data_IF_189507380903
#
_entry.id   IF_189507380903
#
_cell.length_a   1.000
_cell.length_b   1.000
_cell.length_c   1.000
_cell.angle_alpha   90.00
_cell.angle_beta   90.00
_cell.angle_gamma   90.00
#
_symmetry.space_group_name_H-M   'P 1'
#
loop_
_entity.id
_entity.type
_entity.pdbx_description
1 polymer ?
#
# COMPACT_ATOMS: atom_id res chain seq x y z
N UNK A 1 34.57 6.20 3.91
CA UNK A 1 33.19 5.64 4.83
C UNK A 1 32.13 5.78 4.26
N UNK A 2 31.70 4.47 4.23
CA UNK A 2 30.56 3.76 3.31
C UNK A 2 29.65 4.31 4.38
N UNK A 3 28.50 4.94 3.71
CA UNK A 3 26.87 5.52 4.74
C UNK A 3 26.15 4.34 4.65
N UNK A 4 25.75 4.13 5.52
CA UNK A 4 24.08 3.10 5.84
C UNK A 4 23.44 2.54 4.20
N UNK A 5 23.72 3.50 3.71
CA UNK A 5 22.85 3.54 2.78
C UNK A 5 23.85 2.49 1.49
N UNK A 6 24.83 2.41 1.67
CA UNK A 6 25.74 1.52 0.63
C UNK A 6 25.71 0.07 1.17
N UNK A 7 25.46 -0.56 2.30
CA UNK A 7 25.05 -1.47 2.78
C UNK A 7 23.82 -2.17 2.27
N UNK A 8 22.62 -1.36 2.28
CA UNK A 8 21.92 -1.99 1.84
C UNK A 8 21.19 -2.56 0.24
N UNK A 9 22.04 -2.84 -0.24
CA UNK A 9 21.76 -3.10 -1.64
C UNK A 9 21.80 -4.64 -1.82
N UNK A 10 20.69 -5.34 -1.56
CA UNK A 10 20.37 -7.05 -1.57
C UNK A 10 20.36 -7.09 -3.11
N UNK A 11 21.47 -8.26 -3.28
CA UNK A 11 22.04 -8.31 -4.69
C UNK A 11 20.93 -9.31 -5.13
N UNK A 12 20.41 -9.89 -4.80
CA UNK A 12 19.27 -11.27 -5.43
C UNK A 12 18.04 -11.03 -5.00
N UNK A 13 17.16 -9.78 -4.25
CA UNK A 13 16.27 -9.75 -4.30
C UNK A 13 15.60 -8.98 -4.73
N UNK A 14 14.61 -8.69 -5.52
CA UNK A 14 13.58 -7.83 -6.42
C UNK A 14 12.99 -6.93 -5.34
N UNK A 15 13.46 -5.56 -5.64
CA UNK A 15 12.58 -4.68 -5.24
C UNK A 15 11.59 -4.24 -6.25
N UNK A 16 10.30 -4.08 -5.61
CA UNK A 16 9.09 -2.98 -6.41
C UNK A 16 9.62 -1.95 -7.21
N UNK A 17 9.56 -1.83 -8.36
CA UNK A 17 9.51 -0.47 -8.80
C UNK A 17 8.67 0.37 -8.49
N UNK A 18 8.72 1.59 -8.28
CA UNK A 18 8.16 2.76 -8.55
C UNK A 18 6.53 2.66 -8.97
N UNK A 19 6.41 2.79 -10.05
CA UNK A 19 5.51 1.84 -11.06
C UNK A 19 4.21 0.79 -10.56
N UNK A 20 5.25 -0.34 -10.44
CA UNK A 20 4.71 -1.40 -9.51
C UNK A 20 3.97 -0.80 -7.88
N UNK A 21 4.91 -0.13 -7.11
CA UNK A 21 4.17 0.16 -6.08
C UNK A 21 2.96 1.26 -6.52
N UNK A 22 3.11 1.75 -7.16
CA UNK A 22 1.88 2.79 -7.46
C UNK A 22 0.51 2.13 -8.17
N UNK A 23 0.94 0.92 -9.02
CA UNK A 23 0.01 0.24 -9.66
C UNK A 23 -0.93 -0.77 -8.01
N UNK A 24 0.08 -1.37 -7.51
CA UNK A 24 -0.12 -1.99 -5.95
C UNK A 24 -1.26 -0.96 -5.34
N UNK A 25 -0.69 0.18 -5.14
CA UNK A 25 -1.44 1.24 -4.44
C UNK A 25 -3.51 1.98 -4.94
N UNK A 26 -3.24 1.66 -6.54
CA UNK A 26 -4.49 1.75 -7.48
C UNK A 26 -5.16 0.93 -6.59
N UNK A 27 -4.60 -0.16 -6.77
CA UNK A 27 -5.82 -1.71 -6.86
C UNK A 27 -6.19 -1.69 -5.54
N UNK A 28 -5.47 -1.25 -4.35
CA UNK A 28 -5.64 -1.41 -2.79
C UNK A 28 -7.09 -0.38 -2.57
N UNK A 29 -6.55 0.75 -3.48
CA UNK A 29 -7.70 1.37 -3.06
C UNK A 29 -8.98 0.96 -3.74
N UNK A 30 -9.11 1.00 -5.07
CA UNK A 30 -10.38 -0.09 -5.27
C UNK A 30 -10.72 -0.88 -4.66
N UNK A 31 -10.19 -1.89 -4.05
CA UNK A 31 -10.91 -2.69 -2.87
C UNK A 31 -11.06 -2.26 -1.93
N UNK A 32 -10.80 -1.19 -1.33
CA UNK A 32 -11.42 -0.47 0.26
C UNK A 32 -12.56 0.03 -0.36
N UNK A 33 -12.88 0.54 -1.77
CA UNK A 33 -13.99 1.15 -2.13
C UNK A 33 -15.15 0.20 -2.64
N UNK A 34 -15.22 -0.69 -3.08
CA UNK A 34 -15.39 -1.93 -3.47
C UNK A 34 -16.07 -2.58 -1.74
N UNK A 35 -15.16 -2.39 -0.31
CA UNK A 35 -15.24 -2.89 0.57
C UNK A 35 -16.94 -1.67 1.93
N UNK A 36 -16.92 -0.76 1.11
CA UNK A 36 -17.58 0.48 1.64
C UNK A 36 -17.31 1.58 2.00
N UNK A 37 -15.92 1.88 2.13
CA UNK A 37 -15.33 3.26 2.51
C UNK A 37 -15.67 4.22 0.70
N UNK A 38 -16.13 5.46 1.61
CA UNK A 38 -16.12 6.23 0.37
C UNK A 38 -14.52 7.10 -0.09
N UNK A 39 -14.82 7.09 -1.80
CA UNK A 39 -13.83 7.09 -2.42
C UNK A 39 -13.03 8.26 -2.04
N UNK A 40 -13.33 9.86 -1.93
CA UNK A 40 -13.11 10.69 -1.72
C UNK A 40 -11.78 10.37 0.08
N UNK A 41 -12.71 9.48 0.85
CA UNK A 41 -11.52 9.19 2.10
C UNK A 41 -10.26 8.36 1.66
N UNK A 42 -10.69 7.39 0.53
CA UNK A 42 -9.28 6.63 0.33
C UNK A 42 -8.54 6.93 -0.49
N UNK A 43 -8.81 8.51 -0.78
CA UNK A 43 -7.84 9.00 -1.63
C UNK A 43 -6.87 9.86 -0.86
N UNK A 44 -7.14 10.48 0.31
CA UNK A 44 -6.48 11.63 1.37
C UNK A 44 -5.33 10.15 2.32
N UNK A 45 -5.75 8.76 2.47
CA UNK A 45 -4.98 8.09 3.08
C UNK A 45 -3.81 7.70 2.84
N UNK A 46 -2.58 7.38 3.58
CA UNK A 46 -1.57 7.18 3.49
C UNK A 46 -1.65 5.72 2.86
N UNK A 47 -0.38 5.30 2.24
CA UNK A 47 -0.48 4.10 1.90
C UNK A 47 -0.30 2.99 3.31
N UNK A 48 0.00 3.26 4.04
CA UNK A 48 0.17 2.54 5.01
C UNK A 48 -0.86 1.89 5.48
N UNK A 49 -2.06 2.96 6.31
CA UNK A 49 -3.02 2.83 6.65
C UNK A 49 -3.83 1.99 5.18
N UNK A 50 -3.84 2.49 3.97
CA UNK A 50 -4.79 1.36 3.21
C UNK A 50 -4.23 -0.04 3.14
N UNK A 51 -3.46 -0.32 3.10
CA UNK A 51 -2.61 -1.65 3.53
C UNK A 51 -3.04 -2.06 5.17
N UNK A 52 -2.99 -1.43 5.80
CA UNK A 52 -3.36 -2.05 7.77
C UNK A 52 -5.25 -2.35 7.60
N UNK A 53 -5.48 -1.23 6.68
CA UNK A 53 -7.05 -1.63 6.36
C UNK A 53 -7.71 -2.71 5.45
N UNK A 54 -6.77 -3.19 4.63
CA UNK A 54 -7.23 -4.45 3.84
C UNK A 54 -7.12 -5.87 4.40
N UNK A 55 -5.78 -5.65 6.05
CA UNK A 55 -5.59 -6.50 6.66
C UNK A 55 -6.96 -7.05 7.12
N UNK A 56 -7.74 -6.24 8.01
CA UNK A 56 -8.98 -7.01 8.49
C UNK A 56 -10.05 -6.35 8.08
N UNK A 57 -10.52 -6.82 6.44
CA UNK A 57 -11.78 -6.08 5.85
C UNK A 57 -13.18 -6.18 7.01
N UNK A 58 -13.58 -7.35 7.87
CA UNK A 58 -14.47 -7.64 8.90
C UNK A 58 -14.36 -5.83 9.48
N UNK A 59 -13.74 -5.31 9.48
CA UNK A 59 -14.18 -4.28 10.61
C UNK A 59 -14.66 -2.91 9.44
N UNK A 60 -14.55 -2.96 7.99
CA UNK A 60 -14.87 -2.24 7.20
C UNK A 60 -16.04 -2.77 5.97
N UNK A 61 -16.48 -3.83 5.92
CA UNK A 61 -17.20 -4.19 5.19
C UNK A 61 -18.91 -3.92 5.87
N UNK A 62 -19.63 -3.13 5.49
CA UNK A 62 -20.77 -2.82 5.56
C UNK A 62 -21.18 -3.87 5.86
N UNK A 63 -22.06 -4.20 7.43
CA UNK A 63 -22.75 -4.47 7.57
C UNK A 63 -24.11 -4.32 7.29
#
# INVERSE_FOLDING_TARGET
MTCKADRHKPSNRPKKSDAERRKRLKVQKKRLVALGLPAEQVEKLDPSVVRTLLKRPAKIAKK
#
